data_IF_992914861841
#
_entry.id   IF_992914861841
#
_cell.length_a   1.000
_cell.length_b   1.000
_cell.length_c   1.000
_cell.angle_alpha   90.00
_cell.angle_beta   90.00
_cell.angle_gamma   90.00
#
_symmetry.space_group_name_H-M   'P 1'
#
loop_
_entity.id
_entity.type
_entity.pdbx_description
1 polymer ?
#
# COMPACT_ATOMS: atom_id res chain seq x y z
N UNK A 1 -28.79 47.82 -22.83
CA UNK A 1 -29.19 46.68 -23.46
C UNK A 1 -27.61 46.19 -23.23
N UNK A 2 -26.82 46.48 -22.45
CA UNK A 2 -25.44 45.97 -22.05
C UNK A 2 -24.74 45.48 -20.89
N UNK A 3 -25.39 45.44 -19.98
CA UNK A 3 -25.57 44.81 -18.36
C UNK A 3 -26.05 43.70 -18.27
N UNK A 4 -26.73 42.76 -18.97
CA UNK A 4 -27.14 41.81 -18.77
C UNK A 4 -26.44 40.75 -18.69
N UNK A 5 -25.37 40.94 -20.11
CA UNK A 5 -24.52 39.84 -20.76
C UNK A 5 -23.27 39.58 -19.11
N UNK A 6 -23.16 40.37 -17.97
CA UNK A 6 -22.05 40.17 -17.52
C UNK A 6 -22.64 39.28 -16.17
N UNK A 7 -23.68 38.97 -15.81
CA UNK A 7 -24.29 37.79 -14.63
C UNK A 7 -24.31 36.83 -15.26
N UNK A 8 -24.53 36.54 -16.73
CA UNK A 8 -24.60 34.94 -16.93
C UNK A 8 -22.79 34.38 -17.04
N UNK A 9 -21.71 35.29 -16.76
CA UNK A 9 -20.10 34.67 -17.05
C UNK A 9 -20.16 34.15 -15.78
N UNK A 10 -21.03 34.57 -14.59
CA UNK A 10 -20.36 34.54 -13.04
C UNK A 10 -21.29 33.20 -12.14
N UNK A 11 -22.31 32.74 -13.16
CA UNK A 11 -23.06 31.49 -12.91
C UNK A 11 -22.38 30.37 -13.65
N UNK A 12 -21.24 30.16 -14.50
CA UNK A 12 -21.23 29.21 -15.27
C UNK A 12 -20.06 28.48 -14.19
N UNK A 13 -19.09 29.16 -13.54
CA UNK A 13 -17.68 28.21 -13.06
C UNK A 13 -18.05 27.59 -11.38
N UNK A 14 -19.30 27.40 -11.31
CA UNK A 14 -20.04 26.74 -9.95
C UNK A 14 -21.32 25.85 -10.33
N UNK A 15 -20.59 24.99 -10.85
CA UNK A 15 -22.08 24.03 -10.82
C UNK A 15 -21.05 22.58 -10.57
N UNK A 16 -21.97 21.85 -9.32
CA UNK A 16 -20.96 21.35 -8.56
C UNK A 16 -21.30 20.12 -9.49
N UNK A 17 -20.29 19.26 -9.96
CA UNK A 17 -19.75 17.79 -9.60
C UNK A 17 -19.73 16.93 -8.53
N UNK A 18 -20.35 16.19 -7.88
CA UNK A 18 -20.07 15.22 -7.00
C UNK A 18 -18.95 14.53 -6.34
N UNK A 19 -18.04 15.00 -5.49
CA UNK A 19 -17.76 14.49 -4.81
C UNK A 19 -17.79 14.69 -2.98
N UNK A 20 -17.82 13.90 -2.31
CA UNK A 20 -18.15 13.75 -0.76
C UNK A 20 -16.80 14.19 -0.53
N UNK A 21 -16.37 15.35 0.26
CA UNK A 21 -16.23 14.89 2.27
C UNK A 21 -14.54 14.12 1.93
N UNK A 22 -13.24 14.71 2.60
CA UNK A 22 -12.93 16.54 3.51
C UNK A 22 -11.72 16.85 2.90
N UNK A 23 -11.93 18.06 2.87
CA UNK A 23 -10.87 18.95 2.48
C UNK A 23 -10.87 19.75 3.68
N UNK A 24 -9.65 19.26 4.79
CA UNK A 24 -9.31 20.07 6.16
C UNK A 24 -8.50 21.30 5.14
N UNK A 25 -8.59 22.47 5.77
CA UNK A 25 -7.77 23.82 4.80
C UNK A 25 -6.65 24.03 5.65
N UNK A 26 -5.41 24.02 4.54
CA UNK A 26 -4.62 24.27 5.38
C UNK A 26 -3.92 25.72 4.15
N UNK A 27 -4.14 27.06 4.67
CA UNK A 27 -3.21 27.39 2.68
C UNK A 27 -2.08 27.68 3.23
N UNK A 28 -0.94 26.83 2.41
CA UNK A 28 0.44 27.64 2.32
C UNK A 28 0.84 27.18 0.71
N UNK A 29 0.81 28.21 -0.22
CA UNK A 29 1.29 28.21 -1.39
C UNK A 29 2.31 28.06 -1.43
N UNK A 30 3.23 27.13 -0.76
CA UNK A 30 4.83 27.12 -1.13
C UNK A 30 4.96 25.16 -2.58
N UNK A 31 5.03 25.81 -3.43
CA UNK A 31 5.62 25.09 -4.44
C UNK A 31 4.47 23.82 -4.52
N UNK A 32 3.05 24.12 -5.22
CA UNK A 32 2.74 22.83 -6.08
C UNK A 32 3.65 22.58 -7.04
N UNK A 33 3.97 21.16 -6.99
CA UNK A 33 4.43 20.38 -8.12
C UNK A 33 3.33 20.09 -9.00
N UNK A 34 3.02 20.38 -9.54
CA UNK A 34 1.85 19.35 -10.62
C UNK A 34 2.02 18.38 -10.24
N UNK A 35 1.03 17.25 -9.98
CA UNK A 35 1.33 15.79 -9.83
C UNK A 35 2.66 15.36 -10.70
N UNK A 36 3.54 14.23 -10.15
CA UNK A 36 4.28 14.21 -10.79
C UNK A 36 3.50 13.23 -11.83
N UNK A 37 4.28 12.93 -12.75
CA UNK A 37 4.03 12.11 -14.15
C UNK A 37 3.91 10.19 -13.05
N UNK A 38 2.87 9.99 -14.00
CA UNK A 38 2.19 8.78 -12.85
C UNK A 38 3.14 7.63 -12.26
N UNK A 39 3.37 7.71 -11.17
CA UNK A 39 4.24 7.25 -10.58
C UNK A 39 3.88 5.58 -10.60
N UNK A 40 5.00 4.84 -10.41
CA UNK A 40 4.77 3.43 -11.39
C UNK A 40 4.09 2.51 -10.29
N UNK A 41 3.15 1.67 -11.01
CA UNK A 41 2.53 0.92 -10.12
C UNK A 41 3.42 -0.15 -9.12
N UNK A 42 3.50 -0.44 -8.21
CA UNK A 42 3.85 -1.41 -7.46
C UNK A 42 3.18 -2.93 -7.53
N UNK A 43 4.29 -3.96 -8.37
CA UNK A 43 3.37 -5.21 -8.62
C UNK A 43 5.03 -6.08 -7.31
N UNK A 44 4.78 -6.90 -6.60
CA UNK A 44 6.09 -7.76 -6.01
C UNK A 44 5.56 -8.98 -5.49
N UNK A 45 6.44 -9.88 -6.39
CA UNK A 45 6.23 -11.45 -5.74
C UNK A 45 6.87 -11.36 -4.70
N UNK A 46 6.51 -11.59 -3.39
CA UNK A 46 6.69 -12.44 -1.96
C UNK A 46 6.90 -13.50 -1.81
N UNK A 47 6.84 -14.52 -2.23
CA UNK A 47 6.76 -16.13 -2.63
C UNK A 47 8.05 -16.70 -1.60
N UNK A 48 9.06 -16.04 -2.61
CA UNK A 48 10.93 -16.44 -2.11
C UNK A 48 11.13 -15.65 -0.75
N UNK A 49 10.56 -14.58 -0.75
CA UNK A 49 10.34 -13.77 0.64
C UNK A 49 9.88 -14.63 1.40
N UNK A 50 8.82 -14.86 1.64
CA UNK A 50 7.96 -15.54 2.94
C UNK A 50 8.61 -16.94 3.58
N UNK A 51 8.91 -17.73 2.12
CA UNK A 51 8.98 -19.18 2.53
C UNK A 51 10.05 -18.89 2.79
N UNK A 52 11.26 -18.28 2.58
CA UNK A 52 13.30 -18.32 2.98
C UNK A 52 12.80 -17.96 4.35
N UNK A 53 11.81 -16.93 5.22
CA UNK A 53 11.63 -15.70 6.42
C UNK A 53 10.62 -16.49 6.99
N UNK A 54 10.63 -18.05 7.71
CA UNK A 54 10.05 -18.19 8.85
C UNK A 54 10.24 -18.06 10.14
N UNK A 55 9.53 -17.20 10.77
CA UNK A 55 9.92 -17.03 12.62
C UNK A 55 9.24 -17.15 13.55
N UNK A 56 9.41 -17.83 14.79
CA UNK A 56 8.24 -18.39 15.55
C UNK A 56 8.61 -17.12 16.75
N UNK A 57 7.13 -17.24 17.13
CA UNK A 57 7.12 -15.87 18.31
C UNK A 57 7.19 -14.35 17.60
N UNK A 58 7.25 -13.34 18.45
CA UNK A 58 7.43 -12.17 18.14
C UNK A 58 7.90 -11.70 16.72
N UNK A 59 6.97 -10.04 15.91
CA UNK A 59 8.24 -10.05 14.83
C UNK A 59 9.46 -9.58 14.89
N UNK A 60 9.80 -9.99 13.72
CA UNK A 60 11.68 -9.86 13.82
C UNK A 60 12.17 -8.48 13.80
N UNK A 61 12.89 -8.68 14.15
CA UNK A 61 13.75 -7.15 14.28
C UNK A 61 14.47 -6.72 13.09
N UNK A 62 14.78 -5.41 12.89
CA UNK A 62 15.31 -4.92 11.26
C UNK A 62 16.80 -5.72 11.36
N UNK A 63 17.59 -6.00 12.44
CA UNK A 63 18.69 -6.78 12.10
C UNK A 63 18.53 -8.36 11.46
N UNK A 64 17.54 -8.94 12.11
CA UNK A 64 17.05 -10.12 11.62
C UNK A 64 16.61 -10.09 10.61
N UNK A 65 15.46 -9.43 10.02
CA UNK A 65 14.76 -8.75 8.37
C UNK A 65 15.00 -7.62 7.88
N UNK A 66 16.15 -7.31 7.63
CA UNK A 66 16.00 -6.04 7.17
C UNK A 66 14.83 -5.55 6.09
N UNK A 67 14.90 -4.24 6.05
CA UNK A 67 14.21 -3.86 4.86
C UNK A 67 14.55 -3.96 3.74
N UNK A 68 14.04 -4.58 2.40
CA UNK A 68 14.22 -3.94 0.93
C UNK A 68 13.69 -2.99 0.80
N UNK A 69 14.73 -2.12 -0.62
CA UNK A 69 14.61 -1.05 -1.48
C UNK A 69 13.34 -1.84 -2.44
N UNK A 70 12.28 -1.33 -2.43
CA UNK A 70 11.54 -1.32 -3.96
C UNK A 70 12.56 -0.59 -5.57
N UNK A 71 12.50 -1.92 -5.95
CA UNK A 71 13.25 -1.44 -7.45
C UNK A 71 12.89 0.05 -8.44
N UNK A 72 11.37 -0.03 -8.21
CA UNK A 72 10.85 1.68 -8.77
C UNK A 72 10.97 2.82 -7.21
N UNK A 73 11.94 2.40 -6.98
CA UNK A 73 11.73 3.63 -5.67
C UNK A 73 13.12 4.65 -5.87
N UNK A 74 12.80 5.91 -5.78
CA UNK A 74 13.44 6.87 -5.99
C UNK A 74 13.71 8.10 -4.86
N UNK A 75 14.68 9.11 -5.04
CA UNK A 75 14.90 10.33 -4.06
C UNK A 75 13.66 10.73 -3.11
N UNK A 76 12.56 11.29 -4.42
CA UNK A 76 10.83 11.44 -3.94
C UNK A 76 10.09 10.61 -3.40
N UNK A 77 9.92 9.27 -3.96
CA UNK A 77 9.43 8.29 -3.22
C UNK A 77 10.05 6.98 -3.41
N UNK A 78 10.18 6.66 -1.81
CA UNK A 78 11.07 5.39 -1.55
C UNK A 78 9.75 4.89 -0.83
N UNK A 79 9.96 3.64 -1.10
CA UNK A 79 9.18 2.17 -0.32
C UNK A 79 10.14 1.35 -0.27
N UNK A 80 10.07 0.69 0.59
CA UNK A 80 10.61 -0.55 1.35
C UNK A 80 10.01 -1.36 2.39
N UNK A 81 10.17 -2.49 2.19
CA UNK A 81 9.39 -3.62 2.69
C UNK A 81 9.66 -5.16 2.74
N UNK A 82 9.63 -5.06 3.84
CA UNK A 82 9.72 -7.34 4.23
C UNK A 82 8.72 -7.42 4.23
N UNK A 83 8.58 -9.04 4.43
CA UNK A 83 7.80 -10.63 4.49
C UNK A 83 8.16 -11.44 4.85
N UNK A 84 7.10 -12.08 5.94
CA UNK A 84 7.62 -13.67 6.66
C UNK A 84 6.36 -13.79 6.94
N UNK A 85 6.58 -15.44 7.29
CA UNK A 85 5.45 -15.92 8.14
C UNK A 85 5.67 -16.58 9.39
N UNK A 86 5.00 -17.05 10.31
CA UNK A 86 4.69 -18.13 11.01
C UNK A 86 4.94 -19.80 10.83
N UNK A 87 5.69 -20.18 11.47
CA UNK A 87 5.37 -21.72 10.98
C UNK A 87 4.29 -21.82 11.09
N UNK A 88 3.14 -21.31 12.18
CA UNK A 88 1.53 -21.81 11.94
C UNK A 88 1.39 -22.84 13.45
N UNK A 89 0.33 -23.00 14.07
CA UNK A 89 -0.18 -23.18 15.28
C UNK A 89 -1.76 -23.46 15.04
N UNK A 90 -2.12 -24.53 15.51
CA UNK A 90 -3.87 -24.88 15.50
C UNK A 90 -4.22 -24.89 13.82
N UNK A 91 -3.59 -25.67 12.97
CA UNK A 91 -4.25 -25.30 11.67
C UNK A 91 -3.86 -24.03 11.15
N UNK A 92 -3.63 -23.25 11.51
CA UNK A 92 -3.16 -21.97 10.74
C UNK A 92 -1.90 -21.32 10.70
N UNK A 93 -1.26 -20.85 10.04
CA UNK A 93 -0.40 -19.06 9.76
C UNK A 93 -0.27 -18.11 9.53
N UNK A 94 0.60 -16.71 10.07
CA UNK A 94 0.05 -15.78 9.64
C UNK A 94 1.15 -15.85 8.76
N UNK A 95 0.98 -14.97 7.51
CA UNK A 95 2.04 -14.03 6.80
C UNK A 95 1.79 -12.92 7.05
N UNK A 96 3.21 -12.13 7.02
CA UNK A 96 3.09 -10.58 7.21
C UNK A 96 3.83 -9.94 6.13
N UNK A 97 3.56 -8.64 5.96
CA UNK A 97 3.95 -7.77 5.05
C UNK A 97 4.36 -6.36 6.08
N UNK A 98 5.05 -6.22 6.27
CA UNK A 98 5.54 -4.47 6.56
C UNK A 98 6.09 -3.75 5.54
N UNK A 99 5.08 -2.54 5.30
CA UNK A 99 5.87 -1.15 4.36
C UNK A 99 6.25 -0.07 5.14
N UNK A 100 7.02 0.31 4.18
CA UNK A 100 7.79 1.58 4.91
C UNK A 100 7.65 2.58 3.74
N UNK A 101 7.06 3.92 3.76
CA UNK A 101 6.86 4.87 2.45
C UNK A 101 7.43 6.41 3.32
N UNK A 102 8.67 6.37 2.58
CA UNK A 102 9.22 7.70 3.04
C UNK A 102 9.46 8.44 1.75
N UNK A 103 8.69 9.52 2.35
CA UNK A 103 8.33 10.81 0.71
C UNK A 103 7.00 11.11 0.85
N UNK A 104 6.44 12.14 0.39
CA UNK A 104 4.85 12.92 0.33
C UNK A 104 3.91 11.73 0.10
N UNK A 105 3.51 11.19 -0.75
CA UNK A 105 2.85 10.34 -1.50
C UNK A 105 2.90 8.72 -0.30
N UNK A 106 1.66 8.48 -0.34
CA UNK A 106 0.96 7.81 0.20
C UNK A 106 1.11 6.06 -1.14
N UNK A 107 0.90 5.18 -0.32
CA UNK A 107 0.50 4.00 -1.54
C UNK A 107 -0.84 3.05 -0.17
N UNK A 108 -1.47 3.03 -1.19
CA UNK A 108 -2.70 2.11 -1.13
C UNK A 108 -2.25 0.73 -2.26
N UNK A 109 -2.16 -0.28 -0.50
CA UNK A 109 -1.49 -1.12 -0.88
C UNK A 109 -2.25 -2.37 -0.54
N UNK A 110 -2.29 -3.54 -1.30
CA UNK A 110 -3.34 -5.38 -1.81
C UNK A 110 -2.10 -6.19 -1.61
N UNK A 111 -1.87 -6.71 -0.12
CA UNK A 111 -1.30 -7.72 0.15
C UNK A 111 -2.33 -9.21 -0.26
N UNK A 112 -1.99 -10.16 -1.32
CA UNK A 112 -2.59 -10.81 -1.91
C UNK A 112 -1.87 -12.72 -1.52
N UNK A 113 -2.75 -13.41 -0.97
CA UNK A 113 -2.35 -14.64 -0.91
C UNK A 113 -3.41 -15.51 -1.79
N UNK A 114 -2.69 -16.42 -2.88
CA UNK A 114 -3.62 -17.27 -3.14
C UNK A 114 -3.04 -18.42 -3.29
N UNK A 115 -3.61 -19.95 -3.12
CA UNK A 115 -3.67 -21.19 -3.67
C UNK A 115 -4.38 -21.91 -4.83
N UNK A 116 -4.01 -22.56 -5.59
CA UNK A 116 -4.55 -23.34 -6.36
C UNK A 116 -5.29 -24.81 -5.68
N UNK A 117 -6.70 -25.25 -6.11
CA UNK A 117 -7.39 -25.89 -5.64
C UNK A 117 -6.79 -27.30 -5.95
N UNK A 118 -6.75 -28.38 -5.70
CA UNK A 118 -6.00 -29.63 -5.76
C UNK A 118 -6.06 -30.64 -4.53
N UNK A 119 -6.25 -31.76 -4.40
CA UNK A 119 -5.81 -32.96 -3.86
C UNK A 119 -6.33 -33.13 -2.32
N UNK A 120 -8.01 -32.51 -2.46
CA UNK A 120 -8.72 -31.89 -1.75
C UNK A 120 -8.04 -31.25 -0.62
N UNK A 121 -7.57 -30.11 -1.36
CA UNK A 121 -7.23 -28.68 -0.76
C UNK A 121 -8.52 -27.99 -2.16
N UNK A 122 -9.67 -26.90 -1.31
CA UNK A 122 -10.33 -26.15 -1.90
C UNK A 122 -9.84 -24.98 -2.47
N UNK A 123 -8.07 -24.64 -2.72
CA UNK A 123 -7.65 -23.48 -2.68
C UNK A 123 -7.97 -22.26 -1.85
N UNK A 124 -7.56 -21.03 -1.94
CA UNK A 124 -7.66 -19.87 -1.20
C UNK A 124 -7.50 -18.84 -2.12
N UNK A 125 -8.32 -17.72 -2.11
CA UNK A 125 -8.16 -16.33 -2.27
C UNK A 125 -8.22 -15.38 -1.19
N UNK A 126 -7.29 -14.91 -0.62
CA UNK A 126 -7.43 -13.38 0.24
C UNK A 126 -6.82 -12.44 0.14
N UNK A 127 -7.26 -11.60 0.40
CA UNK A 127 -6.57 -10.03 0.33
C UNK A 127 -6.43 -8.81 1.59
N UNK A 128 -5.64 -8.94 2.03
CA UNK A 128 -5.47 -7.65 2.99
C UNK A 128 -4.92 -6.30 2.49
N UNK A 129 -5.47 -5.06 2.58
CA UNK A 129 -5.49 -3.94 2.07
C UNK A 129 -5.63 -2.46 2.96
N UNK A 130 -4.72 -1.77 2.72
CA UNK A 130 -5.10 -0.48 3.28
C UNK A 130 -3.70 0.61 2.96
N UNK A 131 -3.67 1.70 3.14
CA UNK A 131 -2.82 2.93 3.28
C UNK A 131 -1.70 2.71 4.10
N UNK A 132 -0.54 2.90 3.44
CA UNK A 132 0.76 3.01 3.71
C UNK A 132 1.28 4.57 3.58
N UNK A 133 1.10 4.92 4.62
CA UNK A 133 1.05 6.67 5.00
C UNK A 133 2.78 6.68 5.18
N UNK A 134 3.21 7.88 3.64
CA UNK A 134 4.06 8.58 3.76
C UNK A 134 4.57 9.28 4.83
N UNK A 135 5.86 9.39 4.78
CA UNK A 135 6.13 10.49 6.33
C UNK A 135 6.02 11.65 5.60
N UNK A 136 5.78 12.51 4.65
CA UNK A 136 5.76 13.60 4.64
C UNK A 136 7.36 14.20 4.16
N UNK A 137 7.43 15.59 5.00
CA UNK A 137 8.77 16.63 5.26
C UNK A 137 9.29 15.76 6.41
N UNK A 138 8.36 14.70 7.33
CA UNK A 138 8.91 14.37 8.56
C UNK A 138 10.21 13.78 7.95
N UNK A 139 11.34 13.39 8.85
CA UNK A 139 12.49 12.60 8.93
C UNK A 139 12.40 11.40 9.21
N UNK A 140 11.47 10.69 10.15
CA UNK A 140 11.39 9.39 10.38
C UNK A 140 10.24 8.72 9.98
N UNK A 141 10.99 7.61 9.45
CA UNK A 141 10.09 7.08 8.01
C UNK A 141 8.98 5.84 9.12
N UNK A 142 7.52 6.32 8.61
CA UNK A 142 6.38 5.45 8.92
C UNK A 142 6.23 4.39 8.64
N UNK A 143 6.09 2.89 9.44
CA UNK A 143 5.87 1.84 8.94
C UNK A 143 4.16 1.38 9.03
N UNK A 144 3.92 0.90 7.99
CA UNK A 144 2.60 0.11 7.66
C UNK A 144 2.80 -1.38 7.94
N UNK A 145 1.97 -2.00 9.03
CA UNK A 145 1.74 -3.40 9.08
C UNK A 145 0.75 -4.26 8.33
N UNK A 146 0.29 -4.94 7.45
CA UNK A 146 -0.31 -6.19 6.87
C UNK A 146 -0.35 -7.51 7.56
N UNK A 147 -1.29 -8.05 7.24
CA UNK A 147 -1.58 -9.10 8.36
C UNK A 147 -2.85 -10.20 8.10
N UNK A 148 -2.40 -11.57 7.12
CA UNK A 148 -3.04 -12.42 6.46
C UNK A 148 -3.13 -13.63 7.78
N UNK A 149 -4.31 -14.17 8.21
CA UNK A 149 -4.16 -15.55 9.03
C UNK A 149 -4.28 -16.79 7.82
N UNK A 150 -3.87 -17.73 7.23
CA UNK A 150 -4.19 -18.65 6.45
C UNK A 150 -3.79 -20.32 6.90
N UNK A 151 -4.91 -21.00 6.34
CA UNK A 151 -4.57 -22.83 7.08
C UNK A 151 -3.43 -23.34 6.20
N UNK A 152 -3.26 -24.00 7.15
CA UNK A 152 -1.95 -25.10 6.70
C UNK A 152 -2.82 -25.90 6.14
N UNK A 153 -3.98 -26.08 5.32
CA UNK A 153 -4.24 -26.94 4.68
C UNK A 153 -3.85 -27.20 3.12
N UNK A 154 -4.10 -25.86 3.02
CA UNK A 154 -3.47 -25.31 1.78
C UNK A 154 -2.09 -25.25 1.53
N UNK A 155 -1.91 -25.37 0.29
CA UNK A 155 -0.52 -25.47 -0.62
C UNK A 155 -0.26 -24.25 -1.73
N UNK A 156 1.15 -24.64 -2.06
CA UNK A 156 1.69 -23.62 -3.14
C UNK A 156 0.70 -22.45 -3.21
N UNK A 157 1.31 -21.54 -2.21
CA UNK A 157 1.06 -20.26 -2.11
C UNK A 157 1.52 -19.29 -3.10
N UNK A 158 0.82 -18.34 -3.83
CA UNK A 158 1.48 -17.36 -4.65
C UNK A 158 1.11 -15.57 -3.56
N UNK A 159 1.98 -15.17 -3.29
CA UNK A 159 1.73 -14.11 -2.00
C UNK A 159 2.27 -12.50 -3.50
N UNK A 160 1.40 -11.58 -3.13
CA UNK A 160 1.66 -10.88 -3.81
C UNK A 160 1.79 -9.27 -3.03
N UNK A 161 2.61 -8.47 -3.32
CA UNK A 161 1.74 -6.83 -2.78
C UNK A 161 1.64 -5.97 -4.17
N UNK A 162 0.61 -5.31 -4.35
CA UNK A 162 0.47 -4.88 -5.79
C UNK A 162 0.22 -3.60 -4.49
N UNK A 163 0.24 -1.93 -5.44
CA UNK A 163 -0.03 -0.94 -4.99
C UNK A 163 0.32 -0.24 -5.40
N UNK A 164 -0.59 0.99 -5.63
CA UNK A 164 -0.58 2.29 -6.22
C UNK A 164 -0.47 3.71 -5.38
N UNK A 165 0.23 4.88 -5.90
CA UNK A 165 0.82 5.57 -5.09
C UNK A 165 -0.68 6.60 -5.52
N UNK A 166 -0.46 7.61 -3.71
CA UNK A 166 -1.90 8.22 -3.73
C UNK A 166 -1.24 9.56 -3.60
N UNK A 167 -1.46 11.18 -3.91
CA UNK A 167 -1.15 11.82 -2.86
C UNK A 167 -2.46 12.42 -1.94
#
# INVERSE_FOLDING_TARGET
MLWFIALFLTLASCSPVLQPLVQERGLTCVGYRGAPAELPAICIDLRSDIEAHVFDGANPSLSQLPLKTWAGSDRNHRLEYRAWRSTGSNGIFNVHLEVQVTGYANVFVNFGAQSDRGNGDPGLSRVDNGLAVGSGSNPYPRRTFFRMALGTIHRNFNYNLAGNWRL
#
